data_IF_857625405141
#
_entry.id   IF_857625405141
#
_cell.length_a   1.000
_cell.length_b   1.000
_cell.length_c   1.000
_cell.angle_alpha   90.00
_cell.angle_beta   90.00
_cell.angle_gamma   90.00
#
_symmetry.space_group_name_H-M   'P 1'
#
loop_
_entity.id
_entity.type
_entity.pdbx_description
1 polymer ?
#
# COMPACT_ATOMS: atom_id res chain seq x y z
N UNK A 1 -35.95 8.31 -47.35
CA UNK A 1 -34.42 8.24 -46.92
C UNK A 1 -33.61 9.48 -46.36
N UNK A 2 -33.64 8.57 -45.24
CA UNK A 2 -32.27 8.52 -44.90
C UNK A 2 -31.06 9.21 -44.45
N UNK A 3 -31.07 9.35 -43.10
CA UNK A 3 -29.53 9.75 -42.43
C UNK A 3 -29.94 10.92 -41.62
N UNK A 4 -30.55 9.79 -40.23
CA UNK A 4 -29.33 9.18 -39.48
C UNK A 4 -27.69 10.55 -39.23
N UNK A 5 -27.81 10.88 -38.06
CA UNK A 5 -26.84 11.84 -37.43
C UNK A 5 -27.51 11.64 -35.93
N UNK A 6 -27.77 10.44 -35.44
CA UNK A 6 -27.79 10.47 -34.32
C UNK A 6 -25.32 10.66 -33.98
N UNK A 7 -25.14 11.14 -33.20
CA UNK A 7 -23.97 10.78 -32.42
C UNK A 7 -23.66 11.64 -31.32
N UNK A 8 -23.50 11.25 -29.96
CA UNK A 8 -22.50 11.56 -28.85
C UNK A 8 -22.91 13.22 -28.47
N UNK A 9 -23.31 13.50 -27.15
CA UNK A 9 -23.35 14.26 -26.49
C UNK A 9 -23.18 13.75 -24.94
N UNK A 10 -21.82 13.41 -24.26
CA UNK A 10 -22.01 13.86 -23.29
C UNK A 10 -21.89 12.23 -21.69
N UNK A 11 -20.74 12.06 -22.24
CA UNK A 11 -20.49 10.88 -20.63
C UNK A 11 -20.27 12.36 -19.77
N UNK A 12 -20.73 12.65 -18.25
CA UNK A 12 -20.45 13.82 -17.53
C UNK A 12 -21.06 12.53 -16.23
N UNK A 13 -21.16 11.45 -15.85
CA UNK A 13 -21.24 11.33 -14.78
C UNK A 13 -19.79 10.55 -14.25
N UNK A 14 -18.80 11.53 -13.95
CA UNK A 14 -17.71 10.64 -13.05
C UNK A 14 -18.22 11.04 -12.03
N UNK A 15 -19.05 9.83 -11.31
CA UNK A 15 -19.28 9.70 -9.72
C UNK A 15 -17.82 9.63 -9.00
N UNK A 16 -16.83 10.97 -9.00
CA UNK A 16 -15.85 10.50 -7.60
C UNK A 16 -16.39 10.21 -6.48
N UNK A 17 -16.14 8.86 -6.15
CA UNK A 17 -17.08 8.11 -5.11
C UNK A 17 -16.29 8.86 -3.90
N UNK A 18 -16.35 10.37 -3.46
CA UNK A 18 -16.17 10.74 -1.94
C UNK A 18 -16.77 10.11 -1.20
N UNK A 19 -16.19 8.84 -0.75
CA UNK A 19 -16.57 7.96 0.06
C UNK A 19 -15.57 8.29 1.31
N UNK A 20 -16.26 9.43 2.36
CA UNK A 20 -15.44 9.30 3.58
C UNK A 20 -15.12 8.31 3.83
N UNK A 21 -14.01 7.87 4.05
CA UNK A 21 -13.11 6.68 5.00
C UNK A 21 -12.48 6.98 6.38
N UNK A 22 -13.27 6.84 7.09
CA UNK A 22 -12.67 7.13 8.98
C UNK A 22 -11.08 7.06 8.83
N UNK A 23 -10.37 7.33 8.05
CA UNK A 23 -9.36 7.47 8.39
C UNK A 23 -8.16 7.05 7.05
N UNK A 24 -6.75 7.31 6.84
CA UNK A 24 -6.09 7.41 5.56
C UNK A 24 -6.21 6.30 4.75
N UNK A 25 -6.23 5.98 3.38
CA UNK A 25 -6.24 4.89 2.38
C UNK A 25 -5.15 3.87 2.61
N UNK A 26 -4.82 3.00 2.67
CA UNK A 26 -4.26 1.62 2.19
C UNK A 26 -3.07 2.25 1.53
N UNK A 27 -3.26 2.98 0.69
CA UNK A 27 -2.51 3.76 -0.27
C UNK A 27 -1.52 4.56 0.83
N UNK A 28 -1.71 5.22 1.34
CA UNK A 28 -1.23 6.15 2.12
C UNK A 28 -0.01 5.74 2.87
N UNK A 29 -0.55 4.47 3.59
CA UNK A 29 0.10 3.14 4.53
C UNK A 29 1.47 2.95 3.98
N UNK A 30 1.25 2.23 2.62
CA UNK A 30 2.05 2.08 2.08
C UNK A 30 3.10 2.85 1.00
N UNK A 31 2.63 4.19 1.24
CA UNK A 31 3.15 5.22 0.62
C UNK A 31 4.51 6.02 1.88
N UNK A 32 3.52 5.64 3.11
CA UNK A 32 4.83 5.83 4.11
C UNK A 32 5.61 5.46 4.60
N UNK A 33 5.39 4.23 4.32
CA UNK A 33 6.34 2.74 3.94
C UNK A 33 7.57 3.39 3.51
N UNK A 34 7.58 3.15 2.34
CA UNK A 34 8.06 3.87 0.67
C UNK A 34 9.37 5.25 1.83
N UNK A 35 8.06 6.04 2.21
CA UNK A 35 9.53 7.34 2.49
C UNK A 35 10.19 7.12 3.28
N UNK A 36 9.90 5.94 4.76
CA UNK A 36 10.78 5.82 5.58
C UNK A 36 11.76 4.82 5.16
N UNK A 37 11.57 3.94 4.18
CA UNK A 37 12.50 2.52 3.99
C UNK A 37 13.67 3.55 2.91
N UNK A 38 13.36 4.75 2.49
CA UNK A 38 14.27 5.63 1.74
C UNK A 38 14.94 6.42 2.48
N UNK A 39 14.38 7.15 3.37
CA UNK A 39 14.67 7.81 5.05
C UNK A 39 16.07 6.48 5.71
N UNK A 40 15.52 5.57 5.95
CA UNK A 40 16.75 4.58 6.46
C UNK A 40 18.06 4.41 5.77
N UNK A 41 17.70 4.26 4.15
CA UNK A 41 18.32 4.00 3.32
C UNK A 41 19.76 4.82 3.53
N UNK A 42 19.04 6.21 3.17
CA UNK A 42 20.15 7.79 3.45
C UNK A 42 20.67 7.92 4.58
N UNK A 43 20.36 7.42 5.31
CA UNK A 43 20.77 7.63 7.26
C UNK A 43 21.76 6.90 6.95
N UNK A 44 21.65 5.30 6.59
CA UNK A 44 22.50 4.11 6.88
C UNK A 44 24.20 4.21 5.97
N UNK A 45 24.22 5.46 5.25
CA UNK A 45 25.32 5.71 4.07
C UNK A 45 25.73 4.07 3.45
N UNK A 46 24.87 3.29 3.23
CA UNK A 46 24.91 2.21 2.23
C UNK A 46 25.40 2.71 0.97
N UNK A 47 26.24 1.62 0.14
CA UNK A 47 27.00 1.94 -0.66
C UNK A 47 25.92 1.86 -1.66
N UNK A 48 26.21 2.68 -3.28
CA UNK A 48 25.39 2.67 -4.24
C UNK A 48 24.81 1.40 -5.12
N UNK A 49 25.41 0.85 -4.53
CA UNK A 49 24.89 -0.65 -5.74
C UNK A 49 23.72 -1.31 -3.89
N UNK A 50 24.03 -1.25 -2.90
CA UNK A 50 22.89 -1.70 -1.90
C UNK A 50 21.96 -0.75 -2.25
N UNK A 51 21.77 0.51 -2.03
CA UNK A 51 20.60 1.27 -2.42
C UNK A 51 20.02 0.96 -3.59
N UNK A 52 20.39 0.55 -4.64
CA UNK A 52 19.85 0.61 -6.02
C UNK A 52 18.57 -0.41 -5.92
N UNK A 53 19.67 -1.85 -5.64
CA UNK A 53 19.25 -2.98 -5.08
C UNK A 53 17.71 -2.85 -4.09
N UNK A 54 17.74 -2.24 -3.13
CA UNK A 54 16.96 -1.88 -1.92
C UNK A 54 16.09 -1.54 -2.71
N UNK A 55 15.97 0.36 -3.64
CA UNK A 55 15.13 0.89 -3.99
C UNK A 55 14.20 -0.15 -5.21
N UNK A 56 14.68 -0.77 -6.05
CA UNK A 56 14.02 -1.33 -7.08
C UNK A 56 12.92 -2.63 -6.89
N UNK A 57 13.13 -2.62 -5.16
CA UNK A 57 11.85 -3.56 -4.32
C UNK A 57 10.90 -2.81 -3.48
N UNK A 58 11.39 -1.47 -3.14
CA UNK A 58 10.06 -0.80 -2.62
C UNK A 58 8.99 -0.60 -2.96
N UNK A 59 8.88 -0.91 -4.28
CA UNK A 59 7.70 -1.10 -5.16
C UNK A 59 6.63 -2.11 -4.68
N UNK A 60 7.39 -3.14 -4.85
CA UNK A 60 6.62 -4.57 -4.51
C UNK A 60 6.17 -4.90 -3.56
N UNK A 61 7.52 -4.22 -2.41
CA UNK A 61 6.85 -4.13 -1.17
C UNK A 61 5.77 -3.54 -0.62
N UNK A 62 5.57 -2.09 -1.15
CA UNK A 62 4.32 -1.12 -1.08
C UNK A 62 3.31 -1.69 -1.63
N UNK A 63 3.50 -2.51 -2.59
CA UNK A 63 2.33 -3.39 -3.07
C UNK A 63 1.24 -4.24 -2.39
N UNK A 64 2.27 -5.30 -1.62
CA UNK A 64 2.30 -6.13 -1.07
C UNK A 64 1.36 -5.37 0.28
N UNK A 65 2.29 -4.57 0.90
CA UNK A 65 1.44 -3.54 1.99
C UNK A 65 -0.11 -3.13 1.83
N UNK A 66 -0.43 -2.57 0.73
CA UNK A 66 -1.34 -2.14 0.32
C UNK A 66 -2.68 -2.83 0.21
N UNK A 67 -1.90 -4.08 -0.77
CA UNK A 67 -2.97 -5.53 -0.81
C UNK A 67 -3.35 -6.41 0.72
N UNK A 68 -2.37 -6.17 1.56
CA UNK A 68 -3.14 -6.59 2.81
C UNK A 68 -3.46 -5.94 3.30
N UNK A 69 -3.31 -4.17 3.85
CA UNK A 69 -4.12 -3.79 4.43
C UNK A 69 -5.33 -3.67 3.70
N UNK A 70 -5.89 -3.48 2.26
CA UNK A 70 -7.18 -3.81 1.73
C UNK A 70 -7.98 -4.97 2.19
N UNK A 71 -7.57 -6.11 1.95
CA UNK A 71 -7.85 -7.35 1.67
C UNK A 71 -8.33 -7.91 3.54
N UNK A 72 -7.54 -7.70 4.53
CA UNK A 72 -7.50 -7.83 5.71
C UNK A 72 -7.88 -6.59 6.39
N UNK A 73 -8.99 -5.73 5.83
CA UNK A 73 -9.62 -4.53 6.22
C UNK A 73 -9.02 -4.07 7.41
N UNK A 74 -7.69 -3.36 7.29
CA UNK A 74 -7.08 -3.04 8.61
C UNK A 74 -7.97 -2.12 9.32
N UNK A 75 -8.36 -1.72 10.26
CA UNK A 75 -9.19 -0.71 10.66
C UNK A 75 -8.38 0.80 10.41
N UNK A 76 -9.63 1.68 10.74
CA UNK A 76 -8.76 3.12 10.42
C UNK A 76 -7.79 3.88 11.64
N UNK A 77 -7.86 3.35 12.85
CA UNK A 77 -6.83 3.61 13.50
C UNK A 77 -5.47 2.96 13.46
N UNK A 78 -5.13 1.99 13.10
CA UNK A 78 -4.15 0.98 12.69
C UNK A 78 -3.64 1.66 11.36
N UNK A 79 -4.06 1.89 10.70
CA UNK A 79 -3.92 2.70 9.52
C UNK A 79 -3.24 4.13 9.86
N UNK A 80 -3.93 5.26 10.66
CA UNK A 80 -3.53 6.01 11.01
C UNK A 80 -2.44 6.01 11.82
N UNK A 81 -2.11 5.09 12.86
CA UNK A 81 -0.93 5.15 13.30
C UNK A 81 0.40 4.57 12.54
N UNK A 82 0.27 4.27 11.41
CA UNK A 82 1.50 3.88 10.66
C UNK A 82 1.54 4.83 10.08
N UNK A 83 0.64 5.88 9.24
CA UNK A 83 0.49 7.35 8.42
C UNK A 83 1.73 8.19 9.52
N UNK A 84 0.91 7.95 11.17
CA UNK A 84 1.70 9.06 11.33
C UNK A 84 3.11 8.77 12.16
N UNK A 85 3.53 7.14 11.78
CA UNK A 85 4.82 6.45 12.61
C UNK A 85 5.92 7.83 11.88
N UNK A 86 7.04 8.07 13.01
CA UNK A 86 8.14 9.17 12.57
C UNK A 86 9.30 8.42 11.88
N UNK A 87 9.45 7.08 12.12
CA UNK A 87 10.41 6.12 12.11
C UNK A 87 10.05 4.54 11.97
N UNK A 88 11.22 3.83 11.31
CA UNK A 88 10.87 2.21 11.10
C UNK A 88 10.28 1.94 12.42
N UNK A 89 10.92 1.93 13.62
CA UNK A 89 10.51 1.55 15.36
C UNK A 89 9.22 1.85 15.64
N UNK A 90 8.68 3.23 15.36
CA UNK A 90 7.15 3.78 15.61
C UNK A 90 6.33 2.62 14.51
N UNK A 91 6.51 2.61 13.25
CA UNK A 91 6.31 1.91 12.10
C UNK A 91 5.54 0.59 12.84
N UNK A 92 7.09 -0.16 13.23
CA UNK A 92 6.93 -1.54 13.92
C UNK A 92 6.02 -1.54 15.43
N UNK A 93 5.89 -0.73 15.82
CA UNK A 93 5.17 -0.54 17.00
C UNK A 93 3.63 -0.44 16.73
N UNK A 94 3.30 0.47 15.62
CA UNK A 94 1.80 0.65 14.87
C UNK A 94 1.27 -0.97 14.69
N UNK A 95 2.74 -1.86 13.97
CA UNK A 95 2.17 -3.17 13.37
C UNK A 95 1.33 -4.30 14.31
N UNK A 96 1.88 -3.59 15.60
CA UNK A 96 1.78 -4.50 17.02
C UNK A 96 -0.13 -4.39 17.42
N UNK A 97 -0.83 -3.34 16.73
CA UNK A 97 -1.58 -3.06 16.78
C UNK A 97 -2.84 -4.04 15.80
N UNK A 98 -2.50 -4.31 14.81
CA UNK A 98 -2.73 -5.38 13.68
C UNK A 98 -3.54 -7.03 14.44
N UNK A 99 -4.63 -7.50 14.30
CA UNK A 99 -4.14 -8.95 14.59
C UNK A 99 -3.69 -9.88 14.35
N UNK A 100 -3.66 -11.16 15.16
CA UNK A 100 -2.93 -11.72 15.02
C UNK A 100 -2.66 -12.65 13.22
N UNK A 101 -3.76 -12.61 12.85
CA UNK A 101 -4.14 -13.22 11.51
C UNK A 101 -3.18 -11.75 10.89
N UNK A 102 -3.79 -10.78 10.33
CA UNK A 102 -3.99 -9.65 9.90
C UNK A 102 -1.67 -8.91 10.18
N UNK A 103 -1.30 -9.22 11.16
CA UNK A 103 0.27 -9.67 11.16
C UNK A 103 0.93 -11.02 10.44
N UNK A 104 0.30 -11.88 10.30
CA UNK A 104 0.65 -13.57 9.68
C UNK A 104 0.81 -13.25 8.05
N UNK A 105 -0.57 -12.48 7.55
CA UNK A 105 -0.90 -12.10 6.35
C UNK A 105 0.55 -11.19 5.68
N UNK A 106 1.07 -10.29 6.90
CA UNK A 106 1.70 -9.29 6.37
C UNK A 106 2.99 -9.90 6.41
N UNK A 107 3.05 -10.36 7.17
CA UNK A 107 4.75 -11.42 6.95
C UNK A 107 4.90 -12.25 5.73
N UNK A 108 3.67 -12.98 5.74
CA UNK A 108 3.94 -13.60 4.23
C UNK A 108 3.70 -12.83 3.26
N UNK A 109 3.52 -11.96 3.38
CA UNK A 109 3.46 -11.08 1.74
C UNK A 109 5.23 -10.47 1.57
N UNK A 110 5.40 -9.95 3.11
CA UNK A 110 6.72 -9.97 2.95
C UNK A 110 8.12 -10.99 2.26
N UNK A 111 7.79 -12.13 2.88
CA UNK A 111 8.66 -13.03 2.64
C UNK A 111 8.28 -13.47 0.59
N UNK A 112 7.21 -13.32 -0.07
CA UNK A 112 6.69 -13.55 -1.17
C UNK A 112 6.03 -14.51 -1.58
N UNK A 113 5.54 -15.11 -0.05
CA UNK A 113 4.76 -16.31 -0.09
C UNK A 113 3.17 -15.99 -0.07
N UNK A 114 2.76 -14.99 -0.94
CA UNK A 114 0.96 -14.29 -1.25
C UNK A 114 0.80 -15.07 -2.12
N UNK A 115 0.13 -16.59 -2.39
CA UNK A 115 -0.85 -17.11 -3.29
C UNK A 115 -0.11 -17.89 -4.12
N UNK A 116 0.72 -18.15 -4.28
CA UNK A 116 1.04 -19.16 -4.87
C UNK A 116 0.90 -20.67 -4.69
N UNK A 117 -0.41 -21.35 -4.57
CA UNK A 117 -0.70 -22.55 -4.65
C UNK A 117 -1.72 -23.02 -5.29
N UNK A 118 -1.44 -22.63 -6.65
CA UNK A 118 -2.18 -22.84 -8.06
C UNK A 118 -0.54 -22.97 -9.01
N UNK A 119 -0.20 -23.87 -9.16
CA UNK A 119 0.25 -24.35 -10.74
C UNK A 119 0.77 -26.15 -10.67
N UNK A 120 -0.22 -26.64 -11.20
CA UNK A 120 -0.56 -27.92 -12.08
C UNK A 120 0.30 -28.15 -12.69
#
# INVERSE_FOLDING_TARGET
MIRALLFLAVLASATACKRSSDGPACGAVGAKFMALAKDDLEHKKADEAIHRAVEAQLPAMRDSIVHVCTDSKWTAAVRKCLVDANDRVAFEACEQQLTDEQRQALDKSARGESAEGDSK
#
